data_IF_005429541125
#
_entry.id   IF_005429541125
#
_cell.length_a   1.000
_cell.length_b   1.000
_cell.length_c   1.000
_cell.angle_alpha   90.00
_cell.angle_beta   90.00
_cell.angle_gamma   90.00
#
_symmetry.space_group_name_H-M   'P 1'
#
loop_
_entity.id
_entity.type
_entity.pdbx_description
1 polymer ?
#
# COMPACT_ATOMS: atom_id res chain seq x y z
N UNK A 1 10.07 -11.37 -21.60
CA UNK A 1 10.19 -11.11 -20.02
C UNK A 1 10.07 -9.96 -20.06
N UNK A 2 8.58 -9.49 -19.95
CA UNK A 2 7.91 -8.03 -20.01
C UNK A 2 8.74 -7.71 -18.65
N UNK A 3 9.24 -6.10 -18.94
CA UNK A 3 9.42 -5.42 -17.62
C UNK A 3 7.77 -4.78 -17.23
N UNK A 4 7.90 -5.61 -16.05
CA UNK A 4 6.85 -4.88 -15.30
C UNK A 4 7.07 -3.19 -15.04
N UNK A 5 6.74 -2.60 -16.04
CA UNK A 5 6.54 -0.94 -15.90
C UNK A 5 5.07 -0.85 -15.10
N UNK A 6 5.58 -0.13 -13.96
CA UNK A 6 4.55 0.29 -12.85
C UNK A 6 4.43 1.93 -13.80
N UNK A 7 3.19 1.82 -14.48
CA UNK A 7 2.62 2.85 -15.15
C UNK A 7 1.91 3.68 -13.86
N UNK A 8 2.48 4.22 -13.32
CA UNK A 8 1.88 5.38 -11.95
C UNK A 8 1.51 6.29 -12.97
N UNK A 9 -0.04 6.28 -13.54
CA UNK A 9 -0.96 7.08 -14.16
C UNK A 9 -0.77 8.81 -13.92
N UNK A 10 0.43 9.33 -14.13
CA UNK A 10 1.33 10.58 -14.01
C UNK A 10 1.27 11.36 -15.89
N UNK A 11 0.60 10.45 -16.96
CA UNK A 11 0.50 10.38 -17.88
C UNK A 11 -1.20 11.90 -18.04
N UNK A 12 -0.27 13.49 -17.74
CA UNK A 12 -0.96 14.44 -18.55
C UNK A 12 -0.55 15.60 -18.08
N UNK A 13 1.18 16.12 -17.99
CA UNK A 13 1.82 17.56 -17.68
C UNK A 13 3.08 17.25 -18.08
N UNK A 14 3.67 17.54 -19.36
CA UNK A 14 4.44 17.09 -19.82
C UNK A 14 5.48 18.11 -18.95
N UNK A 15 7.05 17.33 -18.68
CA UNK A 15 8.34 17.95 -18.11
C UNK A 15 9.19 16.88 -19.07
N UNK A 16 10.26 17.54 -19.85
CA UNK A 16 11.49 16.34 -20.28
C UNK A 16 12.35 16.14 -19.95
N UNK A 17 12.62 15.98 -18.55
CA UNK A 17 12.58 15.36 -17.47
C UNK A 17 12.97 13.73 -17.43
N UNK A 18 12.19 13.33 -18.04
CA UNK A 18 11.84 12.18 -17.86
C UNK A 18 12.36 10.72 -17.45
N UNK A 19 14.17 10.73 -18.18
CA UNK A 19 14.69 9.63 -18.09
C UNK A 19 15.18 9.94 -16.37
N UNK A 20 15.64 10.86 -15.84
CA UNK A 20 16.45 10.96 -14.92
C UNK A 20 15.50 10.43 -13.63
N UNK A 21 14.29 10.98 -13.19
CA UNK A 21 13.37 11.30 -12.31
C UNK A 21 12.79 9.64 -12.06
N UNK A 22 12.67 8.97 -13.22
CA UNK A 22 12.05 7.83 -12.55
C UNK A 22 12.50 6.76 -11.65
N UNK A 23 13.87 6.43 -11.86
CA UNK A 23 14.80 5.57 -11.34
C UNK A 23 14.43 5.69 -9.75
N UNK A 24 14.57 7.70 -9.45
CA UNK A 24 14.81 8.17 -7.96
C UNK A 24 13.53 7.68 -7.72
N UNK A 25 11.94 7.97 -7.94
CA UNK A 25 11.41 7.64 -7.88
C UNK A 25 10.17 6.24 -7.28
N UNK A 26 11.33 5.47 -8.25
CA UNK A 26 11.27 4.09 -7.27
C UNK A 26 11.87 3.83 -6.55
N UNK A 27 13.25 4.36 -6.28
CA UNK A 27 13.78 4.06 -4.91
C UNK A 27 13.27 4.83 -3.63
N UNK A 28 12.56 6.05 -4.04
CA UNK A 28 11.78 6.54 -2.78
C UNK A 28 10.60 5.48 -2.76
N UNK A 29 9.49 4.68 -3.67
CA UNK A 29 8.50 4.09 -3.28
C UNK A 29 9.34 2.88 -2.38
N UNK A 30 10.40 2.33 -2.59
CA UNK A 30 10.74 1.18 -2.31
C UNK A 30 11.08 1.26 -0.78
N UNK A 31 11.77 2.47 -0.64
CA UNK A 31 12.33 2.69 1.09
C UNK A 31 11.05 3.06 1.93
N UNK A 32 9.53 3.74 1.29
CA UNK A 32 8.88 4.05 1.59
C UNK A 32 7.45 2.95 2.40
N UNK A 33 7.69 1.97 1.29
CA UNK A 33 6.83 0.62 0.92
C UNK A 33 7.94 -0.38 2.27
N UNK A 34 9.12 0.27 2.55
CA UNK A 34 9.72 -0.52 3.81
C UNK A 34 9.31 -1.10 4.68
N UNK A 35 8.76 -2.43 5.47
CA UNK A 35 8.47 -2.59 6.47
C UNK A 35 9.04 -1.60 8.18
N UNK A 36 9.80 -1.03 7.93
CA UNK A 36 10.71 -0.41 9.34
C UNK A 36 9.96 1.21 8.92
N UNK A 37 9.60 1.56 7.31
CA UNK A 37 8.47 2.54 7.78
C UNK A 37 7.13 2.54 8.01
N UNK A 38 6.48 1.73 7.00
CA UNK A 38 5.14 1.26 6.02
C UNK A 38 4.60 0.68 7.26
N UNK A 39 5.13 -0.67 8.04
CA UNK A 39 4.75 -1.13 9.00
C UNK A 39 4.17 -0.71 10.37
N UNK A 40 4.91 0.21 11.07
CA UNK A 40 4.10 0.63 12.39
C UNK A 40 3.22 1.66 12.23
N UNK A 41 3.46 2.60 11.49
CA UNK A 41 2.11 3.78 10.94
C UNK A 41 0.77 2.94 10.30
N UNK A 42 0.97 2.13 9.51
CA UNK A 42 0.13 1.02 8.88
C UNK A 42 -0.82 0.50 10.15
N UNK A 43 0.25 -0.51 10.86
CA UNK A 43 -0.63 -1.53 11.76
C UNK A 43 -1.58 -0.28 12.74
N UNK A 44 -0.88 0.94 13.59
CA UNK A 44 -1.66 1.59 14.06
C UNK A 44 -2.84 2.24 13.51
N UNK A 45 -3.07 2.41 12.41
CA UNK A 45 -3.77 3.00 11.70
C UNK A 45 -5.30 1.50 11.55
N UNK A 46 -4.42 0.26 11.09
CA UNK A 46 -5.68 -1.14 11.00
C UNK A 46 -6.06 -1.16 12.23
N UNK A 47 -5.51 -1.30 13.30
CA UNK A 47 -5.87 -2.11 15.16
C UNK A 47 -7.14 -0.47 15.43
N UNK A 48 -7.08 0.35 15.05
CA UNK A 48 -7.70 2.22 15.46
C UNK A 48 -9.37 1.53 14.25
N UNK A 49 -9.22 0.87 13.38
CA UNK A 49 -10.01 1.36 12.09
C UNK A 49 -11.22 0.39 12.61
N UNK A 50 -11.40 -0.31 13.02
CA UNK A 50 -12.42 -1.23 13.24
C UNK A 50 -13.67 -0.66 14.32
N UNK A 51 -12.51 0.01 15.21
CA UNK A 51 -13.67 1.28 16.48
C UNK A 51 -14.27 2.33 15.53
N UNK A 52 -13.54 2.63 14.17
CA UNK A 52 -14.21 3.90 13.77
C UNK A 52 -14.90 3.52 12.55
N UNK A 53 -15.20 2.08 12.32
CA UNK A 53 -15.91 2.09 11.20
C UNK A 53 -17.43 1.90 12.51
N UNK A 54 -17.05 0.67 13.45
CA UNK A 54 -18.25 0.76 14.52
C UNK A 54 -19.13 1.91 14.67
N UNK A 55 -18.34 2.98 15.07
CA UNK A 55 -19.02 4.42 15.59
C UNK A 55 -19.43 4.99 13.88
N UNK A 56 -18.93 4.78 13.37
CA UNK A 56 -19.71 5.26 12.18
C UNK A 56 -20.64 4.58 11.06
N UNK A 57 -20.82 3.65 11.37
CA UNK A 57 -21.77 1.97 10.60
C UNK A 57 -23.50 3.35 10.10
N UNK A 58 -24.01 4.26 10.97
CA UNK A 58 -25.50 4.51 11.03
C UNK A 58 -25.04 6.10 10.31
N UNK A 59 -23.69 6.76 10.44
CA UNK A 59 -23.41 7.84 9.79
C UNK A 59 -23.22 8.09 8.48
N UNK A 60 -22.47 6.86 8.23
CA UNK A 60 -22.40 6.69 6.46
C UNK A 60 -22.92 5.91 5.87
N UNK A 61 -23.13 6.97 4.41
CA UNK A 61 -23.68 5.73 3.51
C UNK A 61 -23.13 4.49 2.97
N UNK A 62 -23.87 3.47 2.83
CA UNK A 62 -23.25 1.85 3.19
C UNK A 62 -22.30 1.70 1.82
N UNK A 63 -22.39 2.75 0.53
CA UNK A 63 -21.50 2.73 -0.28
C UNK A 63 -19.77 3.08 0.11
N UNK A 64 -19.88 4.03 1.13
CA UNK A 64 -18.64 4.89 1.42
C UNK A 64 -17.74 3.70 2.57
N UNK A 65 -19.48 3.06 3.16
CA UNK A 65 -19.23 1.91 4.87
C UNK A 65 -18.07 1.00 3.98
N UNK A 66 -18.69 0.23 2.71
CA UNK A 66 -18.21 -1.22 2.12
C UNK A 66 -16.56 -0.25 1.99
N UNK A 67 -16.53 0.99 1.16
CA UNK A 67 -15.02 1.05 0.70
C UNK A 67 -14.27 1.11 1.92
N UNK A 68 -14.50 1.36 3.17
CA UNK A 68 -13.92 1.64 4.40
C UNK A 68 -13.62 0.32 4.75
N UNK A 69 -14.55 -0.21 4.97
CA UNK A 69 -14.11 -1.91 5.11
C UNK A 69 -13.05 -2.98 4.39
N UNK A 70 -13.15 -2.48 2.94
CA UNK A 70 -12.32 -2.68 2.00
C UNK A 70 -10.57 -2.63 2.17
N UNK A 71 -10.53 -1.16 2.27
CA UNK A 71 -9.59 -0.69 3.00
C UNK A 71 -8.99 -0.85 4.08
N UNK A 72 -9.29 -1.50 5.12
CA UNK A 72 -9.08 -1.93 6.49
C UNK A 72 -8.65 -3.86 5.95
N UNK A 73 -9.32 -4.32 5.23
CA UNK A 73 -9.26 -5.94 4.62
C UNK A 73 -7.86 -5.21 4.07
N UNK A 74 -7.63 -4.26 3.24
CA UNK A 74 -6.17 -4.19 2.24
C UNK A 74 -4.70 -4.00 3.47
N UNK A 75 -5.28 -3.05 4.43
CA UNK A 75 -4.38 -2.47 5.01
C UNK A 75 -4.07 -4.15 6.20
N UNK A 76 -4.77 -4.85 6.48
CA UNK A 76 -4.58 -5.80 7.39
C UNK A 76 -3.83 -7.14 6.45
N UNK A 77 -4.18 -6.96 5.01
CA UNK A 77 -3.21 -7.96 4.62
C UNK A 77 -1.65 -7.71 4.33
N UNK A 78 -1.27 -6.00 4.28
CA UNK A 78 -0.41 -5.63 4.12
C UNK A 78 0.70 -6.01 5.70
N UNK A 79 -0.02 -5.52 6.72
CA UNK A 79 0.74 -6.14 7.59
C UNK A 79 0.95 -7.85 8.03
N UNK A 80 0.04 -8.27 7.71
CA UNK A 80 0.18 -10.04 7.81
C UNK A 80 1.16 -10.31 7.13
N UNK A 81 1.34 -9.45 6.16
CA UNK A 81 2.55 -9.68 4.80
C UNK A 81 3.91 -9.16 5.64
N UNK A 82 3.63 -7.64 5.90
CA UNK A 82 5.12 -7.61 6.73
C UNK A 82 5.60 -8.58 8.05
N UNK A 83 4.04 -9.18 8.66
CA UNK A 83 4.41 -9.97 10.28
C UNK A 83 5.40 -11.33 9.41
N UNK A 84 4.67 -11.71 8.51
CA UNK A 84 4.84 -13.39 8.34
C UNK A 84 6.46 -12.84 7.59
N UNK A 85 7.38 -12.03 7.17
CA UNK A 85 8.55 -11.90 7.12
C UNK A 85 9.83 -12.48 8.21
N UNK A 86 9.45 -12.27 9.38
CA UNK A 86 9.82 -12.50 10.91
C UNK A 86 10.46 -13.85 10.37
N UNK A 87 9.99 -14.84 9.44
CA UNK A 87 9.25 -16.41 10.63
C UNK A 87 10.41 -17.93 9.67
N UNK A 88 10.59 -17.10 8.20
CA UNK A 88 11.25 -17.75 7.58
C UNK A 88 12.36 -17.28 6.20
N UNK A 89 13.32 -17.96 5.67
CA UNK A 89 13.78 -17.58 5.41
C UNK A 89 14.17 -17.52 3.56
N UNK A 90 12.96 -16.88 3.60
CA UNK A 90 11.97 -17.03 2.07
C UNK A 90 11.90 -15.78 1.67
N UNK A 91 12.76 -14.39 1.47
CA UNK A 91 12.65 -13.22 1.07
C UNK A 91 11.83 -13.07 -0.20
N UNK A 92 10.35 -13.55 -0.33
CA UNK A 92 9.85 -13.05 -1.89
C UNK A 92 9.66 -12.16 -2.08
N UNK A 93 9.17 -11.61 -3.37
CA UNK A 93 9.40 -10.15 -3.49
C UNK A 93 8.03 -9.57 -3.02
N UNK A 94 9.10 -8.83 -1.92
CA UNK A 94 8.11 -8.40 -1.16
C UNK A 94 7.05 -6.92 -1.72
N UNK A 95 8.37 -5.73 -2.16
CA UNK A 95 7.72 -5.11 -2.92
C UNK A 95 6.76 -4.76 -4.02
N UNK A 96 6.67 -5.63 -5.23
CA UNK A 96 5.78 -5.98 -5.79
C UNK A 96 4.46 -6.77 -5.20
N UNK A 97 4.39 -7.49 -4.07
CA UNK A 97 3.24 -7.46 -3.27
C UNK A 97 2.41 -6.75 -2.59
N UNK A 98 2.99 -5.63 -1.90
CA UNK A 98 2.86 -4.85 -1.30
C UNK A 98 2.25 -3.40 -2.56
N UNK A 99 3.32 -3.23 -3.39
CA UNK A 99 2.48 -2.24 -4.44
C UNK A 99 0.98 -2.70 -5.10
N UNK A 100 0.94 -3.50 -5.37
CA UNK A 100 -0.26 -4.54 -5.75
C UNK A 100 -1.60 -4.24 -4.77
N UNK A 101 -1.09 -4.33 -3.83
CA UNK A 101 -2.01 -4.25 -2.48
C UNK A 101 -2.71 -2.97 -2.05
N UNK A 102 -1.39 -2.08 -2.42
CA UNK A 102 -1.59 -0.53 -2.26
C UNK A 102 -2.53 0.50 -3.32
N UNK A 103 -2.32 -0.49 -4.44
CA UNK A 103 -3.34 -0.04 -6.44
C UNK A 103 -4.89 -0.63 -6.06
N UNK A 104 -4.58 -1.65 -5.18
CA UNK A 104 -6.65 -1.68 -5.02
C UNK A 104 -7.29 -0.96 -4.13
#
# INVERSE_FOLDING_TARGET
MGSLGVDLGLAEGGVEAEGSFLPIMQTIMQNLLSKDILYPSLKEITDKYPDWLAAHRDALPVEEFRRYEQQHTIMGRICQHFEAEGDSRQERPHFETILELMQQ
#
